data_IF_259072460532
#
_entry.id   IF_259072460532
#
_cell.length_a   1.000
_cell.length_b   1.000
_cell.length_c   1.000
_cell.angle_alpha   90.00
_cell.angle_beta   90.00
_cell.angle_gamma   90.00
#
_symmetry.space_group_name_H-M   'P 1'
#
loop_
_entity.id
_entity.type
_entity.pdbx_description
1 polymer ?
#
# COMPACT_ATOMS: atom_id res chain seq x y z
N UNK A 1 -7.71 17.50 2.82
CA UNK A 1 -7.27 18.07 3.71
C UNK A 1 -6.43 19.24 3.47
N UNK A 2 -7.13 20.40 3.04
CA UNK A 2 -6.57 21.68 3.05
C UNK A 2 -7.60 22.67 3.04
N UNK A 3 -7.62 23.66 3.97
CA UNK A 3 -8.98 23.94 4.75
C UNK A 3 -9.15 25.61 3.82
N UNK A 4 -10.34 25.48 3.73
CA UNK A 4 -10.70 27.01 2.91
C UNK A 4 -10.94 27.95 3.93
N UNK A 5 -10.26 29.12 4.21
CA UNK A 5 -10.21 30.03 5.18
C UNK A 5 -10.43 31.37 4.70
N UNK A 6 -12.17 31.29 4.18
CA UNK A 6 -12.68 32.82 4.29
C UNK A 6 -13.56 33.08 5.32
N UNK A 7 -13.04 33.82 6.73
CA UNK A 7 -13.74 34.25 7.43
C UNK A 7 -14.08 35.40 6.97
N UNK A 8 -15.19 35.74 6.73
CA UNK A 8 -15.67 36.89 7.11
C UNK A 8 -16.09 37.28 8.48
N UNK A 9 -15.39 38.23 8.66
CA UNK A 9 -15.06 39.13 10.17
C UNK A 9 -16.45 39.99 10.05
N UNK A 10 -17.72 39.66 10.80
CA UNK A 10 -18.75 40.56 10.97
C UNK A 10 -18.04 41.60 11.51
N UNK A 11 -17.57 43.00 10.33
CA UNK A 11 -17.36 44.10 11.14
C UNK A 11 -19.35 45.03 11.10
N UNK A 12 -19.41 45.32 12.16
CA UNK A 12 -20.58 45.70 12.99
C UNK A 12 -20.66 46.63 11.79
N UNK A 13 -22.01 47.11 11.54
CA UNK A 13 -22.55 47.99 10.54
C UNK A 13 -22.67 49.42 11.50
N UNK A 14 -21.93 50.33 11.09
CA UNK A 14 -22.65 51.52 11.47
C UNK A 14 -24.09 51.59 10.83
N UNK A 15 -24.97 51.70 11.17
CA UNK A 15 -26.43 51.52 10.42
C UNK A 15 -26.04 53.51 10.63
N UNK A 16 -26.13 53.56 9.07
CA UNK A 16 -26.47 54.96 8.33
C UNK A 16 -27.89 54.79 7.95
N UNK A 17 -28.77 54.38 8.66
CA UNK A 17 -30.34 54.63 8.06
C UNK A 17 -30.95 56.12 7.90
N UNK A 18 -30.19 56.86 6.93
CA UNK A 18 -30.56 58.16 6.66
C UNK A 18 -30.22 57.96 5.36
N UNK A 19 -31.70 58.07 4.39
CA UNK A 19 -31.89 58.39 2.98
C UNK A 19 -31.84 57.03 2.13
N UNK A 20 -33.17 56.27 1.99
CA UNK A 20 -34.36 55.64 1.58
C UNK A 20 -34.62 56.06 0.53
N UNK A 21 -34.86 55.37 -0.64
CA UNK A 21 -34.28 55.46 -1.86
C UNK A 21 -35.52 55.97 -2.59
N UNK A 22 -35.16 57.40 -3.39
CA UNK A 22 -36.23 58.41 -4.07
C UNK A 22 -36.48 59.50 -4.05
N UNK A 23 -35.79 60.05 -4.82
CA UNK A 23 -34.98 61.65 -4.78
C UNK A 23 -33.53 61.46 -4.66
N UNK A 24 -32.91 61.86 -5.78
CA UNK A 24 -31.45 62.26 -5.86
C UNK A 24 -31.51 63.78 -5.44
N UNK A 25 -31.27 64.14 -4.23
CA UNK A 25 -30.84 65.31 -3.99
C UNK A 25 -29.63 65.82 -4.65
N UNK A 26 -28.97 66.56 -5.74
CA UNK A 26 -28.12 67.41 -6.01
C UNK A 26 -27.21 67.32 -4.64
N UNK A 27 -25.75 66.52 -4.54
CA UNK A 27 -24.75 67.04 -3.45
C UNK A 27 -24.21 68.35 -2.85
N UNK A 28 -24.62 69.13 -3.77
CA UNK A 28 -24.31 70.84 -3.11
C UNK A 28 -25.84 71.27 -2.89
N UNK A 29 -26.70 70.36 -2.13
CA UNK A 29 -27.65 70.65 -1.31
C UNK A 29 -27.59 69.86 -0.03
N UNK A 30 -26.36 69.73 0.59
CA UNK A 30 -26.10 68.99 1.82
C UNK A 30 -25.16 70.32 2.37
N UNK A 31 -25.19 70.15 3.78
CA UNK A 31 -24.01 70.94 4.34
C UNK A 31 -22.73 70.04 4.31
N UNK A 32 -21.38 70.87 4.35
CA UNK A 32 -19.94 70.66 3.60
C UNK A 32 -19.74 69.48 4.74
N UNK A 33 -19.88 69.28 5.89
CA UNK A 33 -19.24 67.74 6.74
C UNK A 33 -20.28 66.58 5.67
N UNK A 34 -21.53 66.92 5.79
CA UNK A 34 -22.00 65.67 4.80
C UNK A 34 -21.63 65.14 3.65
N UNK A 35 -21.37 66.46 3.15
CA UNK A 35 -20.94 66.11 1.63
C UNK A 35 -19.11 65.85 1.46
N UNK A 36 -18.77 66.01 2.87
CA UNK A 36 -17.44 64.98 2.85
C UNK A 36 -17.32 63.58 3.04
N UNK A 37 -18.89 63.50 3.79
CA UNK A 37 -18.87 61.99 3.90
C UNK A 37 -19.49 61.14 2.96
N UNK A 38 -20.06 61.77 2.30
CA UNK A 38 -20.57 61.22 0.90
C UNK A 38 -19.74 60.91 -0.21
N UNK A 39 -18.80 61.69 0.07
CA UNK A 39 -17.63 61.89 -1.31
C UNK A 39 -16.59 60.46 -0.84
N UNK A 40 -16.41 60.38 0.49
CA UNK A 40 -15.03 59.52 1.17
C UNK A 40 -15.80 58.28 0.94
N UNK A 41 -17.06 57.83 1.50
CA UNK A 41 -18.39 56.84 1.16
C UNK A 41 -18.09 55.94 -0.87
N UNK A 42 -18.16 57.11 -1.85
CA UNK A 42 -17.99 57.34 -3.43
C UNK A 42 -16.57 56.81 -3.37
N UNK A 43 -15.78 57.72 -3.10
CA UNK A 43 -14.22 57.23 -3.14
C UNK A 43 -13.77 56.28 -2.74
N UNK A 44 -14.07 55.51 -1.99
CA UNK A 44 -14.13 53.92 -1.29
C UNK A 44 -14.70 53.18 -2.16
N UNK A 45 -15.79 53.51 -2.44
CA UNK A 45 -16.52 52.32 -3.48
C UNK A 45 -15.78 52.40 -5.03
N UNK A 46 -14.83 53.66 -4.90
CA UNK A 46 -14.44 53.42 -6.58
C UNK A 46 -13.35 53.38 -6.54
N UNK A 47 -12.55 52.77 -5.54
CA UNK A 47 -11.27 52.52 -5.03
C UNK A 47 -11.65 50.53 -5.05
N UNK A 48 -12.14 50.27 -5.01
CA UNK A 48 -13.16 48.94 -4.94
C UNK A 48 -13.32 48.40 -6.23
N UNK A 49 -13.71 49.57 -7.24
CA UNK A 49 -14.29 49.28 -8.55
C UNK A 49 -15.22 49.09 -9.06
N UNK A 50 -15.96 49.37 -7.71
CA UNK A 50 -17.55 49.79 -7.79
C UNK A 50 -18.27 51.53 -8.24
N UNK A 51 -19.07 51.58 -8.77
CA UNK A 51 -19.80 52.50 -8.86
C UNK A 51 -20.20 53.55 -7.46
N UNK A 52 -20.41 54.21 -7.41
CA UNK A 52 -20.97 55.64 -6.30
C UNK A 52 -21.66 55.82 -6.72
N UNK A 53 -22.40 56.85 -5.79
CA UNK A 53 -23.98 57.52 -6.46
C UNK A 53 -23.38 58.92 -6.93
N UNK A 54 -22.64 59.64 -6.74
CA UNK A 54 -22.03 61.11 -7.21
C UNK A 54 -20.57 60.47 -7.56
N UNK A 55 -20.11 59.69 -7.91
CA UNK A 55 -18.63 59.38 -8.42
C UNK A 55 -19.00 58.20 -9.45
N UNK A 56 -18.81 58.23 -10.55
CA UNK A 56 -19.62 57.45 -11.32
C UNK A 56 -18.01 56.93 -12.34
N UNK A 57 -18.40 55.60 -12.69
CA UNK A 57 -16.96 55.24 -13.31
C UNK A 57 -17.43 54.79 -15.14
N UNK A 58 -17.11 55.42 -16.04
CA UNK A 58 -16.94 55.49 -17.34
C UNK A 58 -15.86 54.28 -17.94
N UNK A 59 -16.27 53.18 -18.23
CA UNK A 59 -15.55 52.71 -19.24
C UNK A 59 -15.53 52.92 -20.51
N UNK A 60 -14.66 53.83 -21.38
CA UNK A 60 -14.55 53.84 -22.84
C UNK A 60 -14.75 52.72 -23.79
N UNK A 61 -15.82 52.24 -24.01
CA UNK A 61 -15.45 50.73 -25.23
C UNK A 61 -14.37 51.86 -26.60
N UNK A 62 -13.66 51.53 -26.94
CA UNK A 62 -12.41 51.97 -28.13
C UNK A 62 -11.36 52.36 -28.20
N UNK A 63 -10.98 53.11 -26.79
CA UNK A 63 -9.69 53.46 -26.78
C UNK A 63 -8.76 52.41 -25.55
N UNK A 64 -7.75 51.61 -25.92
CA UNK A 64 -7.36 50.75 -24.77
C UNK A 64 -7.08 51.51 -23.52
N UNK A 65 -7.75 50.71 -23.08
CA UNK A 65 -7.15 50.82 -20.98
C UNK A 65 -6.81 52.34 -20.61
N UNK A 66 -8.12 52.80 -20.60
CA UNK A 66 -8.39 54.05 -19.37
C UNK A 66 -10.02 54.01 -18.83
N UNK A 67 -10.09 54.47 -18.16
CA UNK A 67 -11.31 54.12 -16.85
C UNK A 67 -11.47 55.81 -16.43
N UNK A 68 -12.42 56.74 -17.05
CA UNK A 68 -12.38 57.72 -16.89
C UNK A 68 -13.85 57.68 -15.35
N UNK A 69 -13.13 58.45 -14.38
CA UNK A 69 -14.00 58.61 -13.15
C UNK A 69 -14.81 60.45 -13.43
N UNK A 70 -16.12 59.91 -13.43
CA UNK A 70 -16.78 61.54 -13.46
C UNK A 70 -17.46 61.60 -12.19
N UNK A 71 -16.89 63.02 -11.42
CA UNK A 71 -17.81 63.84 -10.37
C UNK A 71 -19.45 64.41 -10.57
N UNK A 72 -20.50 64.57 -9.84
CA UNK A 72 -21.23 65.24 -10.19
C UNK A 72 -20.55 67.35 -9.83
N UNK A 73 -21.52 67.43 -10.59
CA UNK A 73 -21.31 68.87 -10.89
C UNK A 73 -21.38 69.81 -9.88
N UNK A 74 -22.15 69.53 -9.12
CA UNK A 74 -22.95 70.47 -7.73
C UNK A 74 -21.89 70.28 -6.45
N UNK A 75 -21.07 69.21 -7.00
CA UNK A 75 -19.80 69.11 -5.61
C UNK A 75 -19.01 70.17 -5.33
N UNK A 76 -18.67 70.22 -4.13
CA UNK A 76 -17.82 71.96 -3.51
C UNK A 76 -16.57 71.32 -4.30
N UNK A 77 -16.20 72.31 -4.78
CA UNK A 77 -14.86 72.00 -5.76
C UNK A 77 -13.45 71.86 -5.13
N UNK A 78 -13.06 72.16 -3.55
CA UNK A 78 -12.25 71.65 -3.04
C UNK A 78 -12.60 70.28 -2.73
N UNK A 79 -13.47 69.53 -2.28
CA UNK A 79 -13.97 68.10 -2.36
C UNK A 79 -13.71 67.54 -3.63
N UNK A 80 -13.76 68.09 -4.94
CA UNK A 80 -13.93 67.79 -6.28
C UNK A 80 -12.47 67.66 -6.78
N UNK A 81 -11.89 68.76 -6.40
CA UNK A 81 -9.84 68.43 -6.50
C UNK A 81 -9.76 67.36 -5.98
N UNK A 82 -10.11 67.15 -4.40
CA UNK A 82 -9.24 66.17 -3.96
C UNK A 82 -9.58 64.13 -4.23
N UNK A 83 -10.72 64.91 -4.39
CA UNK A 83 -11.58 62.96 -4.97
C UNK A 83 -10.52 63.17 -6.74
N UNK A 84 -10.45 63.74 -7.30
CA UNK A 84 -9.46 63.58 -8.56
C UNK A 84 -7.90 63.50 -8.33
N UNK A 85 -7.60 63.97 -7.31
CA UNK A 85 -6.38 63.69 -6.92
C UNK A 85 -6.13 61.64 -6.30
N UNK A 86 -7.20 61.15 -6.53
CA UNK A 86 -7.19 59.80 -5.63
C UNK A 86 -7.58 58.94 -6.96
N UNK A 87 -8.03 59.28 -7.97
CA UNK A 87 -8.82 58.21 -9.66
C UNK A 87 -7.57 57.58 -10.25
N UNK A 88 -6.32 58.18 -10.25
CA UNK A 88 -5.13 57.72 -10.66
C UNK A 88 -5.42 56.30 -10.34
N UNK A 89 -5.20 55.85 -8.99
CA UNK A 89 -5.19 55.17 -7.98
C UNK A 89 -6.15 53.93 -8.23
N UNK A 90 -7.64 53.95 -8.59
CA UNK A 90 -8.37 53.76 -8.59
C UNK A 90 -8.97 52.96 -10.27
N UNK A 91 -8.40 53.79 -11.36
CA UNK A 91 -7.86 53.49 -12.77
C UNK A 91 -6.59 52.62 -12.95
N UNK A 92 -5.84 52.69 -12.19
CA UNK A 92 -4.71 51.23 -12.05
C UNK A 92 -5.29 50.47 -10.89
N UNK A 93 -6.17 50.00 -10.39
CA UNK A 93 -6.79 49.41 -9.66
C UNK A 93 -8.10 48.34 -10.93
N UNK A 94 -8.60 48.92 -11.76
CA UNK A 94 -9.80 48.76 -12.50
C UNK A 94 -8.92 48.13 -13.35
N UNK A 95 -7.69 48.64 -14.25
CA UNK A 95 -7.25 48.04 -15.37
C UNK A 95 -6.42 46.92 -14.78
N UNK A 96 -6.02 46.67 -13.67
CA UNK A 96 -4.96 45.61 -13.15
C UNK A 96 -6.51 44.01 -12.91
N UNK A 97 -7.45 44.49 -12.29
CA UNK A 97 -8.62 43.63 -12.81
C UNK A 97 -9.09 43.42 -13.23
N UNK A 98 -9.22 44.21 -14.66
CA UNK A 98 -9.54 43.75 -16.02
C UNK A 98 -8.31 42.99 -16.94
N UNK A 99 -7.08 43.36 -16.47
CA UNK A 99 -5.98 42.37 -17.04
C UNK A 99 -6.20 41.14 -16.54
N UNK A 100 -6.28 40.17 -15.07
CA UNK A 100 -6.25 39.61 -14.47
C UNK A 100 -7.64 38.71 -14.79
N UNK A 101 -9.07 39.19 -14.82
CA UNK A 101 -9.86 38.67 -15.44
C UNK A 101 -9.73 37.96 -16.81
N UNK A 102 -9.55 39.18 -17.72
CA UNK A 102 -9.19 38.53 -19.75
C UNK A 102 -8.20 37.85 -19.21
N UNK A 103 -7.20 37.47 -19.08
CA UNK A 103 -5.92 36.48 -18.64
C UNK A 103 -6.51 35.23 -17.83
N UNK A 104 -7.37 35.71 -17.18
CA UNK A 104 -8.08 34.68 -16.14
C UNK A 104 -8.70 33.37 -17.24
N UNK A 105 -9.65 33.97 -17.99
CA UNK A 105 -10.26 32.87 -19.16
C UNK A 105 -9.33 32.44 -20.12
N UNK A 106 -8.29 32.46 -20.08
CA UNK A 106 -7.32 31.61 -21.18
C UNK A 106 -6.92 30.79 -20.22
N UNK A 107 -6.92 30.50 -18.98
CA UNK A 107 -5.40 29.51 -18.21
C UNK A 107 -6.33 28.55 -17.22
N UNK A 108 -7.83 28.51 -17.18
CA UNK A 108 -8.32 27.68 -15.95
C UNK A 108 -9.52 26.35 -15.95
N UNK A 109 -9.93 26.25 -17.40
CA UNK A 109 -11.18 25.29 -16.98
C UNK A 109 -11.26 24.19 -18.32
N UNK A 110 -10.32 24.15 -19.57
CA UNK A 110 -11.25 23.37 -20.84
C UNK A 110 -9.54 22.36 -20.99
N UNK A 111 -8.22 23.50 -20.70
CA UNK A 111 -6.87 22.51 -21.27
C UNK A 111 -6.84 21.08 -20.62
N UNK A 112 -7.26 21.41 -18.99
CA UNK A 112 -6.13 20.57 -18.42
C UNK A 112 -7.22 18.75 -18.44
N UNK A 113 -8.57 19.09 -18.59
CA UNK A 113 -9.11 17.61 -18.47
C UNK A 113 -9.08 17.12 -19.70
N UNK A 114 -9.22 17.76 -21.21
CA UNK A 114 -8.52 17.15 -22.16
C UNK A 114 -7.17 16.34 -22.29
N UNK A 115 -5.84 16.97 -21.54
CA UNK A 115 -4.96 16.13 -21.49
C UNK A 115 -4.60 15.07 -20.44
N UNK A 116 -5.54 15.14 -19.23
CA UNK A 116 -5.51 14.26 -18.25
C UNK A 116 -6.57 13.56 -18.60
N UNK A 117 -7.19 13.50 -19.53
CA UNK A 117 -8.20 12.48 -20.13
C UNK A 117 -7.18 11.34 -21.78
N UNK A 118 -6.47 12.00 -22.23
CA UNK A 118 -5.70 11.68 -23.02
C UNK A 118 -4.57 10.82 -22.15
N UNK A 119 -3.97 11.09 -21.05
CA UNK A 119 -2.58 10.46 -20.49
C UNK A 119 -3.53 9.46 -19.47
N UNK A 120 -4.48 9.68 -19.14
CA UNK A 120 -5.39 8.54 -18.62
C UNK A 120 -5.41 7.31 -19.28
N UNK A 121 -6.20 7.32 -21.05
CA UNK A 121 -6.17 6.34 -21.80
C UNK A 121 -4.82 6.11 -22.10
N UNK A 122 -3.88 6.50 -22.26
CA UNK A 122 -2.51 6.38 -23.09
C UNK A 122 -2.15 5.03 -21.54
N UNK A 123 -2.19 5.50 -20.48
CA UNK A 123 -2.08 4.54 -19.19
C UNK A 123 -2.57 3.45 -19.27
N UNK A 124 -4.02 3.26 -19.23
CA UNK A 124 -4.58 1.94 -19.50
C UNK A 124 -4.38 1.48 -20.64
N UNK A 125 -4.36 2.13 -21.47
CA UNK A 125 -4.09 1.15 -22.47
C UNK A 125 -2.29 -0.05 -22.31
N UNK A 126 -1.14 1.22 -22.13
CA UNK A 126 -0.22 0.95 -22.27
C UNK A 126 0.18 -0.45 -20.45
N UNK A 127 -0.93 -0.20 -19.23
CA UNK A 127 -0.90 -1.06 -18.72
C UNK A 127 -1.86 -2.55 -18.75
N UNK A 128 -2.62 -2.48 -19.59
CA UNK A 128 -3.57 -3.35 -19.97
C UNK A 128 -2.22 -4.63 -21.08
N UNK A 129 -1.73 -3.56 -21.90
CA UNK A 129 -1.08 -4.71 -22.59
C UNK A 129 -0.03 -5.37 -21.44
N UNK A 130 1.03 -4.79 -21.35
CA UNK A 130 2.12 -5.09 -20.45
C UNK A 130 1.07 -6.19 -19.20
N UNK A 131 -0.01 -5.93 -18.67
CA UNK A 131 -0.86 -6.71 -18.39
C UNK A 131 -0.98 -8.15 -18.66
N UNK A 132 -1.51 -8.33 -19.73
CA UNK A 132 -1.29 -9.12 -21.19
C UNK A 132 -0.14 -10.11 -21.31
N UNK A 133 0.76 -9.24 -21.79
CA UNK A 133 2.23 -9.71 -21.96
C UNK A 133 2.06 -10.87 -21.09
N UNK A 134 2.33 -10.50 -20.02
CA UNK A 134 2.89 -10.76 -18.17
C UNK A 134 2.09 -11.99 -17.98
N UNK A 135 0.72 -11.96 -17.97
CA UNK A 135 -0.86 -13.04 -17.74
C UNK A 135 -0.40 -14.02 -19.20
N UNK A 136 -0.47 -13.99 -19.90
CA UNK A 136 -0.51 -14.95 -21.45
C UNK A 136 0.78 -15.39 -22.04
N UNK A 137 1.85 -14.18 -22.57
CA UNK A 137 3.26 -14.70 -22.92
C UNK A 137 3.90 -15.16 -21.68
N UNK A 138 3.88 -14.99 -20.68
CA UNK A 138 4.97 -15.04 -19.29
C UNK A 138 4.35 -16.42 -18.45
N UNK A 139 2.73 -16.89 -18.68
CA UNK A 139 2.07 -17.61 -17.32
C UNK A 139 2.15 -17.57 -16.04
N UNK A 140 2.19 -16.02 -15.67
CA UNK A 140 2.06 -15.51 -14.17
C UNK A 140 1.30 -16.71 -13.67
N UNK A 141 0.09 -17.07 -14.11
CA UNK A 141 -0.62 -18.16 -12.92
C UNK A 141 -0.42 -19.23 -13.26
N UNK A 142 0.34 -19.78 -14.22
CA UNK A 142 1.04 -21.12 -13.73
C UNK A 142 2.58 -20.74 -13.06
N UNK A 143 2.91 -19.88 -13.30
CA UNK A 143 4.65 -19.53 -12.00
C UNK A 143 4.07 -19.31 -10.46
N UNK A 144 2.73 -18.94 -10.28
CA UNK A 144 2.52 -18.62 -8.74
C UNK A 144 1.75 -19.97 -8.45
N UNK A 145 1.21 -21.17 -9.37
CA UNK A 145 0.44 -22.29 -9.26
C UNK A 145 1.68 -23.18 -8.89
N UNK A 146 2.66 -23.27 -9.16
CA UNK A 146 4.10 -24.02 -9.39
C UNK A 146 4.39 -23.23 -7.95
N UNK A 147 4.79 -21.99 -7.35
CA UNK A 147 5.13 -21.52 -5.86
C UNK A 147 4.19 -22.24 -5.11
N UNK A 148 2.95 -22.20 -5.22
CA UNK A 148 2.12 -22.88 -4.16
C UNK A 148 2.22 -24.67 -3.67
N UNK A 149 2.14 -25.01 -5.35
CA UNK A 149 3.12 -26.31 -5.14
C UNK A 149 3.80 -26.89 -4.39
N UNK A 150 5.24 -26.43 -4.88
CA UNK A 150 6.35 -26.25 -3.78
C UNK A 150 6.64 -25.62 -2.55
N UNK A 151 6.26 -24.38 -2.40
CA UNK A 151 6.58 -23.53 -1.07
C UNK A 151 5.28 -23.85 -0.25
N UNK A 152 4.01 -23.85 -0.71
CA UNK A 152 2.78 -23.91 0.40
C UNK A 152 2.73 -25.53 0.74
N UNK A 153 3.58 -26.25 -0.22
CA UNK A 153 3.09 -28.18 0.05
C UNK A 153 1.81 -28.34 -0.53
N UNK A 154 1.06 -27.50 -1.41
CA UNK A 154 -0.19 -28.56 -2.24
C UNK A 154 0.11 -29.58 -2.94
N UNK A 155 1.41 -30.21 -3.37
CA UNK A 155 1.93 -30.95 -4.04
C UNK A 155 2.85 -31.76 -2.87
N UNK A 156 2.53 -31.49 -1.84
CA UNK A 156 3.89 -32.23 -0.94
C UNK A 156 4.42 -33.92 -1.22
N UNK A 157 4.26 -34.52 -2.00
CA UNK A 157 4.82 -35.86 -2.36
C UNK A 157 6.23 -35.73 -2.39
N UNK A 158 6.74 -34.70 -3.34
CA UNK A 158 8.48 -35.11 -3.02
C UNK A 158 8.67 -34.71 -2.15
N UNK A 159 8.56 -33.95 -0.86
CA UNK A 159 8.94 -33.32 0.01
C UNK A 159 8.72 -34.43 1.07
N UNK A 160 8.19 -35.67 1.01
CA UNK A 160 7.84 -36.54 1.95
C UNK A 160 9.16 -37.54 1.05
N UNK A 161 8.92 -37.87 0.15
CA UNK A 161 10.37 -38.63 -0.55
C UNK A 161 11.61 -37.84 0.15
N UNK A 162 12.05 -36.58 -0.57
CA UNK A 162 13.35 -36.04 -0.32
C UNK A 162 13.62 -35.87 0.78
N UNK A 163 12.46 -35.80 2.20
CA UNK A 163 13.41 -35.91 3.94
C UNK A 163 13.53 -37.37 4.28
N UNK A 164 13.13 -39.00 3.05
CA UNK A 164 13.68 -39.79 3.77
C UNK A 164 14.97 -40.08 2.90
N UNK A 165 15.36 -39.37 1.79
CA UNK A 165 16.73 -39.65 1.10
C UNK A 165 18.18 -38.57 1.69
N UNK A 166 17.52 -37.48 2.25
CA UNK A 166 18.11 -36.49 2.40
C UNK A 166 18.29 -36.57 3.97
N UNK A 167 17.56 -37.57 4.68
CA UNK A 167 17.95 -37.56 5.92
C UNK A 167 19.06 -37.46 6.81
N UNK A 168 19.89 -38.22 6.23
CA UNK A 168 21.88 -38.52 7.12
C UNK A 168 22.12 -36.85 6.49
N UNK A 169 22.05 -35.94 5.12
CA UNK A 169 22.21 -34.98 5.34
C UNK A 169 21.80 -33.62 6.31
N UNK A 170 20.77 -33.91 5.98
CA UNK A 170 19.82 -32.93 6.75
C UNK A 170 20.13 -33.17 8.27
N UNK A 171 20.59 -34.31 9.07
CA UNK A 171 20.81 -34.19 10.49
C UNK A 171 22.47 -33.86 10.93
N UNK A 172 23.27 -33.45 9.43
CA UNK A 172 24.30 -32.76 10.20
C UNK A 172 24.98 -31.31 10.64
N UNK A 173 25.42 -30.79 10.98
CA UNK A 173 25.48 -29.55 11.12
C UNK A 173 25.49 -28.81 10.46
N UNK A 174 25.23 -27.28 10.33
CA UNK A 174 25.44 -26.49 8.76
C UNK A 174 26.35 -26.56 8.38
N UNK A 175 27.93 -26.25 9.22
CA UNK A 175 28.88 -26.17 8.28
C UNK A 175 29.59 -27.31 7.94
N UNK A 176 28.65 -28.82 8.00
CA UNK A 176 28.98 -30.09 7.34
C UNK A 176 28.17 -30.19 6.02
N UNK A 177 27.30 -29.54 5.88
CA UNK A 177 25.63 -29.78 4.84
C UNK A 177 26.44 -29.41 3.13
N UNK A 178 26.39 -30.61 2.51
CA UNK A 178 26.83 -30.49 0.65
C UNK A 178 25.31 -29.28 0.42
N UNK A 179 25.56 -28.50 0.31
CA UNK A 179 24.22 -27.35 -0.62
C UNK A 179 24.08 -28.24 -2.25
N UNK A 180 25.46 -28.43 -2.49
CA UNK A 180 25.08 -29.50 -3.96
C UNK A 180 24.48 -30.78 -4.21
N UNK A 181 25.09 -31.66 -2.96
CA UNK A 181 24.40 -32.63 -2.70
C UNK A 181 22.91 -32.43 -2.40
N UNK A 182 22.01 -31.68 -1.44
CA UNK A 182 21.19 -31.56 -1.16
C UNK A 182 20.05 -31.10 -2.16
N UNK A 183 21.08 -30.14 -2.96
CA UNK A 183 20.18 -30.05 -4.90
C UNK A 183 20.34 -31.43 -5.49
N UNK A 184 21.16 -32.11 -5.43
CA UNK A 184 21.31 -33.33 -6.13
C UNK A 184 19.62 -34.52 -5.58
N UNK A 185 19.90 -34.46 -4.53
CA UNK A 185 18.62 -35.47 -3.97
C UNK A 185 17.56 -34.95 -4.21
N UNK A 186 17.37 -33.24 -3.97
CA UNK A 186 16.01 -32.94 -4.32
C UNK A 186 15.29 -32.83 -5.53
N UNK A 187 16.29 -32.55 -6.70
CA UNK A 187 16.28 -33.04 -8.05
C UNK A 187 15.63 -34.26 -8.44
N UNK A 188 16.32 -35.54 -7.81
CA UNK A 188 16.26 -36.72 -7.79
C UNK A 188 14.64 -36.96 -7.30
N UNK A 189 14.29 -36.22 -6.17
CA UNK A 189 13.21 -36.71 -5.54
C UNK A 189 12.17 -35.78 -6.23
N UNK A 190 12.38 -34.70 -7.41
CA UNK A 190 11.29 -34.07 -8.03
C UNK A 190 11.44 -34.92 -9.19
N UNK A 191 12.12 -35.57 -9.80
CA UNK A 191 12.11 -36.67 -10.92
C UNK A 191 10.94 -37.76 -10.41
N UNK A 192 11.23 -38.55 -9.50
CA UNK A 192 10.76 -39.36 -9.20
C UNK A 192 9.14 -39.69 -8.53
N UNK A 193 8.62 -38.34 -8.39
CA UNK A 193 7.36 -38.29 -8.08
C UNK A 193 6.24 -37.27 -9.16
N UNK A 194 4.99 -37.04 -8.67
CA UNK A 194 3.92 -36.30 -9.44
C UNK A 194 4.49 -34.91 -10.23
N UNK A 195 5.65 -34.01 -9.41
CA UNK A 195 6.08 -32.84 -9.47
C UNK A 195 6.63 -32.62 -10.71
N UNK A 196 7.56 -33.90 -11.78
CA UNK A 196 8.07 -34.03 -12.96
C UNK A 196 7.09 -33.48 -14.02
N UNK A 197 5.51 -33.53 -13.51
CA UNK A 197 4.17 -32.77 -14.76
C UNK A 197 4.15 -31.16 -14.48
N UNK A 198 4.96 -30.74 -13.95
CA UNK A 198 4.81 -29.11 -13.82
C UNK A 198 6.73 -28.83 -14.11
N UNK A 199 6.02 -28.32 -15.82
CA UNK A 199 7.38 -27.57 -16.33
C UNK A 199 8.00 -26.70 -15.78
N UNK A 200 8.11 -25.93 -14.80
CA UNK A 200 8.57 -25.01 -13.98
C UNK A 200 9.52 -25.78 -12.81
N UNK A 201 9.18 -27.10 -12.30
CA UNK A 201 9.95 -28.08 -11.20
C UNK A 201 11.52 -27.63 -11.71
N UNK A 202 12.28 -27.83 -12.45
CA UNK A 202 13.46 -26.95 -12.67
C UNK A 202 13.77 -25.98 -12.07
N UNK A 203 13.02 -24.94 -11.67
CA UNK A 203 13.37 -23.59 -11.25
C UNK A 203 13.37 -23.49 -9.74
N UNK A 204 13.66 -25.32 -9.00
CA UNK A 204 13.17 -24.86 -7.59
C UNK A 204 14.71 -25.48 -6.90
N UNK A 205 15.05 -24.40 -5.87
CA UNK A 205 16.81 -24.09 -5.54
C UNK A 205 17.15 -24.76 -4.31
N UNK A 206 17.62 -25.45 -3.32
CA UNK A 206 17.80 -25.89 -2.64
C UNK A 206 18.69 -24.39 -1.93
N UNK A 207 18.49 -24.20 -0.46
CA UNK A 207 19.38 -22.92 0.45
C UNK A 207 19.50 -23.53 1.49
N UNK A 208 20.74 -23.56 2.30
CA UNK A 208 20.93 -23.59 3.37
C UNK A 208 21.10 -21.95 4.32
N UNK A 209 20.40 -21.60 5.12
CA UNK A 209 20.22 -20.60 5.63
C UNK A 209 21.15 -20.98 6.77
N UNK A 210 22.45 -19.97 7.28
CA UNK A 210 23.21 -19.75 8.52
C UNK A 210 22.18 -19.33 9.52
N UNK A 211 21.14 -18.80 9.85
CA UNK A 211 19.96 -18.54 10.73
C UNK A 211 18.93 -19.49 10.82
N UNK A 212 18.47 -19.87 11.74
CA UNK A 212 16.99 -20.44 12.05
C UNK A 212 16.22 -19.53 12.02
N UNK A 213 14.86 -20.23 11.71
CA UNK A 213 13.68 -19.02 11.49
C UNK A 213 13.35 -18.44 12.61
N UNK A 214 13.50 -18.66 13.42
CA UNK A 214 13.15 -17.87 15.00
C UNK A 214 14.09 -16.47 15.13
N UNK A 215 15.33 -16.49 14.34
CA UNK A 215 16.27 -15.77 14.41
C UNK A 215 16.14 -14.33 13.00
N UNK A 216 15.49 -15.64 12.16
CA UNK A 216 15.08 -14.18 10.56
C UNK A 216 13.95 -13.56 11.46
N UNK A 217 13.24 -14.32 11.66
CA UNK A 217 11.86 -13.21 12.93
C UNK A 217 11.83 -12.55 13.71
N UNK A 218 12.85 -12.64 14.31
CA UNK A 218 13.16 -11.88 15.27
C UNK A 218 13.86 -10.42 14.64
N UNK A 219 14.88 -10.63 13.42
CA UNK A 219 15.58 -9.64 13.31
C UNK A 219 14.40 -8.80 11.89
N UNK A 220 13.41 -9.65 11.37
CA UNK A 220 13.02 -9.14 10.71
C UNK A 220 11.34 -7.97 11.29
N UNK A 221 11.27 -8.82 12.53
CA UNK A 221 10.54 -7.55 13.60
C UNK A 221 11.29 -6.44 14.21
N UNK A 222 12.76 -6.41 14.21
CA UNK A 222 13.43 -5.90 14.46
C UNK A 222 13.68 -4.58 13.66
N UNK A 223 13.81 -4.72 12.28
CA UNK A 223 13.48 -3.70 11.31
C UNK A 223 12.31 -3.29 11.06
N UNK A 224 11.11 -3.45 11.84
CA UNK A 224 9.81 -3.05 11.44
C UNK A 224 9.79 -2.18 12.33
N UNK A 225 10.42 -2.23 13.86
CA UNK A 225 9.91 -1.87 15.22
C UNK A 225 11.26 -0.73 15.21
N UNK A 226 11.90 -0.41 14.92
CA UNK A 226 12.71 1.04 15.18
C UNK A 226 11.97 2.32 15.19
N UNK A 227 10.99 2.20 16.46
CA UNK A 227 10.99 3.28 17.54
C UNK A 227 10.45 2.80 18.72
N UNK A 228 11.47 2.99 19.95
CA UNK A 228 10.96 2.47 20.74
C UNK A 228 12.07 1.17 21.59
N UNK A 229 13.55 2.23 22.16
CA UNK A 229 14.10 2.06 22.91
C UNK A 229 14.89 0.75 23.08
N UNK A 230 16.21 0.91 23.00
CA UNK A 230 17.40 -0.37 23.07
C UNK A 230 17.29 -0.83 24.28
N UNK A 231 17.84 -2.20 24.08
CA UNK A 231 18.54 -2.83 25.71
C UNK A 231 18.31 -4.67 25.02
N UNK A 232 19.75 -4.76 25.15
CA UNK A 232 20.81 -6.01 25.45
C UNK A 232 19.79 -7.25 25.37
N UNK A 233 19.24 -8.56 24.76
CA UNK A 233 19.68 -9.87 25.38
C UNK A 233 19.91 -10.46 24.16
N UNK A 234 21.44 -10.98 23.99
CA UNK A 234 21.71 -11.56 23.60
C UNK A 234 20.98 -13.31 23.90
N UNK A 235 20.10 -13.30 23.11
CA UNK A 235 19.54 -14.85 23.32
C UNK A 235 20.36 -16.01 23.44
N UNK A 236 20.60 -17.09 24.29
CA UNK A 236 21.68 -17.73 24.63
C UNK A 236 21.29 -19.17 23.46
N UNK A 237 22.35 -19.43 23.00
CA UNK A 237 21.80 -20.44 21.40
C UNK A 237 21.12 -21.78 22.18
N UNK A 238 20.27 -21.96 21.71
CA UNK A 238 19.68 -22.91 21.38
C UNK A 238 20.53 -24.07 20.71
N UNK A 239 21.18 -24.86 21.25
CA UNK A 239 20.94 -26.51 21.81
C UNK A 239 21.14 -26.86 20.01
N UNK A 240 22.52 -26.84 19.67
CA UNK A 240 23.14 -27.85 18.10
C UNK A 240 21.67 -27.87 16.77
N UNK A 241 21.56 -26.42 16.08
CA UNK A 241 21.31 -26.19 15.63
C UNK A 241 21.69 -27.59 14.04
N UNK A 242 20.13 -28.02 13.33
CA UNK A 242 20.47 -28.89 12.88
C UNK A 242 20.35 -28.37 11.43
N UNK A 243 20.60 -29.29 10.20
CA UNK A 243 20.19 -29.14 8.88
C UNK A 243 18.76 -28.80 8.46
N UNK A 244 18.15 -29.49 9.23
CA UNK A 244 16.74 -29.45 9.36
C UNK A 244 16.07 -28.01 9.95
N UNK A 245 16.62 -27.12 10.52
CA UNK A 245 16.21 -26.08 10.85
C UNK A 245 16.76 -24.65 9.86
N UNK A 246 17.91 -25.15 8.90
CA UNK A 246 18.13 -24.20 8.34
C UNK A 246 18.28 -24.44 6.89
N UNK A 247 17.33 -25.60 6.49
CA UNK A 247 17.21 -26.05 5.07
C UNK A 247 15.90 -25.20 4.76
N UNK A 248 16.20 -24.31 3.18
CA UNK A 248 14.84 -23.62 2.52
C UNK A 248 14.99 -23.80 1.42
N UNK A 249 13.81 -23.65 0.72
CA UNK A 249 13.94 -24.03 -0.57
C UNK A 249 13.30 -22.99 -1.54
N UNK A 250 14.08 -22.10 -2.59
CA UNK A 250 14.15 -20.96 -3.39
C UNK A 250 13.55 -21.60 -4.67
N UNK A 251 12.97 -20.16 -5.03
CA UNK A 251 12.27 -20.20 -6.57
C UNK A 251 12.96 -19.42 -7.63
N UNK A 252 13.54 -19.69 -8.48
CA UNK A 252 14.11 -19.13 -9.64
C UNK A 252 13.12 -18.19 -10.19
N UNK A 253 12.89 -17.16 -10.54
CA UNK A 253 12.43 -16.20 -11.21
C UNK A 253 13.25 -15.16 -11.83
N UNK A 254 13.00 -15.19 -13.39
CA UNK A 254 13.54 -15.06 -14.48
C UNK A 254 12.87 -13.59 -14.64
N UNK A 255 13.54 -12.49 -15.14
CA UNK A 255 12.31 -11.19 -15.61
C UNK A 255 11.60 -11.77 -17.14
N UNK A 256 10.70 -11.12 -17.09
CA UNK A 256 10.12 -10.00 -16.45
C UNK A 256 9.08 -10.37 -15.24
N UNK A 257 8.85 -11.57 -14.82
CA UNK A 257 8.01 -12.00 -13.73
C UNK A 257 8.88 -11.76 -12.09
N UNK A 258 9.92 -11.45 -12.32
CA UNK A 258 10.58 -11.06 -11.22
C UNK A 258 9.54 -9.26 -10.35
N UNK A 259 8.88 -8.71 -11.44
CA UNK A 259 8.96 -7.72 -11.16
C UNK A 259 7.28 -7.88 -10.45
N UNK A 260 6.39 -8.74 -10.61
CA UNK A 260 5.42 -8.97 -9.62
C UNK A 260 6.32 -10.29 -8.66
N UNK A 261 6.56 -11.09 -8.43
CA UNK A 261 7.70 -11.47 -7.32
C UNK A 261 8.36 -11.69 -7.80
N UNK A 262 8.94 -10.63 -6.33
CA UNK A 262 9.94 -9.77 -5.74
C UNK A 262 10.52 -10.34 -5.32
N UNK A 263 12.02 -10.25 -4.91
CA UNK A 263 13.07 -10.92 -3.95
C UNK A 263 12.19 -10.95 -2.26
N UNK A 264 11.59 -9.91 -1.95
CA UNK A 264 11.15 -9.68 -0.80
C UNK A 264 9.43 -10.76 -0.53
N UNK A 265 8.93 -10.99 -2.15
CA UNK A 265 7.68 -12.09 -1.96
C UNK A 265 8.37 -13.35 -1.44
N UNK A 266 9.25 -13.82 -2.42
CA UNK A 266 9.88 -14.84 -2.45
C UNK A 266 10.34 -14.72 -0.88
N UNK A 267 11.23 -14.20 -0.12
CA UNK A 267 11.14 -14.23 1.21
C UNK A 267 10.53 -14.62 2.10
N UNK A 268 9.07 -14.25 2.07
CA UNK A 268 7.43 -14.44 2.54
C UNK A 268 7.29 -15.89 2.47
N UNK A 269 7.57 -15.90 1.18
CA UNK A 269 7.01 -17.90 1.20
C UNK A 269 7.73 -18.47 1.40
N UNK A 270 9.40 -18.60 1.69
CA UNK A 270 10.46 -18.91 2.08
C UNK A 270 10.01 -19.21 3.78
N UNK A 271 9.34 -18.17 4.64
CA UNK A 271 9.22 -18.43 6.12
C UNK A 271 8.18 -19.48 6.04
N UNK A 272 7.13 -18.82 5.24
CA UNK A 272 6.00 -20.06 5.45
C UNK A 272 6.64 -21.46 5.33
N UNK A 273 7.03 -21.89 4.01
CA UNK A 273 7.84 -22.85 3.52
C UNK A 273 8.34 -23.71 4.47
N UNK A 274 9.31 -23.06 5.68
CA UNK A 274 10.61 -23.62 6.49
C UNK A 274 9.47 -23.63 7.62
N UNK A 275 8.24 -23.00 7.87
CA UNK A 275 7.34 -23.48 9.01
C UNK A 275 6.69 -24.75 8.64
N UNK A 276 6.05 -24.51 7.88
CA UNK A 276 5.27 -25.85 7.42
C UNK A 276 6.12 -27.43 7.22
N UNK A 277 7.09 -26.89 6.48
CA UNK A 277 8.45 -28.14 6.77
C UNK A 277 8.90 -28.66 8.11
N UNK A 278 8.99 -27.67 8.65
CA UNK A 278 9.35 -28.17 10.40
C UNK A 278 7.85 -28.73 10.82
N UNK A 279 6.87 -28.41 10.92
CA UNK A 279 5.66 -29.17 11.05
C UNK A 279 5.28 -30.25 10.50
N UNK A 280 5.82 -30.65 9.29
CA UNK A 280 5.80 -31.58 8.57
C UNK A 280 6.63 -33.08 8.87
N UNK A 281 8.19 -32.22 9.38
CA UNK A 281 9.08 -33.12 9.62
C UNK A 281 8.56 -33.43 10.65
N UNK A 282 8.15 -32.65 12.15
CA UNK A 282 8.00 -33.28 13.40
C UNK A 282 6.62 -34.45 13.22
N UNK A 283 5.47 -34.11 12.23
CA UNK A 283 4.63 -35.18 11.94
C UNK A 283 5.05 -36.52 11.81
N UNK A 284 6.23 -36.23 10.67
CA UNK A 284 6.63 -37.51 10.41
C UNK A 284 7.82 -38.46 11.50
N UNK A 285 8.23 -37.60 12.74
CA UNK A 285 8.42 -38.43 13.59
C UNK A 285 8.35 -38.83 14.47
N UNK A 286 6.97 -38.16 14.79
CA UNK A 286 5.55 -38.65 15.70
C UNK A 286 5.16 -40.18 15.02
N UNK A 287 4.62 -40.13 13.30
CA UNK A 287 4.52 -41.09 12.95
C UNK A 287 5.34 -42.31 12.99
N UNK A 288 6.74 -42.54 13.19
CA UNK A 288 7.26 -43.26 13.38
C UNK A 288 7.48 -43.82 14.53
N UNK A 289 7.62 -42.93 15.54
CA UNK A 289 7.27 -43.72 17.57
C UNK A 289 6.20 -43.86 17.04
N UNK A 290 4.84 -43.59 17.35
CA UNK A 290 3.65 -44.09 16.96
C UNK A 290 3.68 -45.49 16.19
N UNK A 291 4.10 -45.60 15.07
CA UNK A 291 4.62 -47.29 14.61
C UNK A 291 5.18 -48.26 15.02
N UNK A 292 6.45 -47.60 15.56
CA UNK A 292 7.35 -48.40 16.92
C UNK A 292 6.43 -48.86 18.23
N UNK A 293 5.44 -47.96 19.03
CA UNK A 293 4.59 -48.28 19.68
C UNK A 293 3.55 -49.25 19.42
N UNK A 294 2.63 -49.06 18.42
CA UNK A 294 1.96 -50.63 17.79
C UNK A 294 2.63 -51.77 17.45
N UNK A 295 3.87 -51.10 16.89
CA UNK A 295 4.91 -53.00 16.75
C UNK A 295 5.15 -53.38 18.07
N UNK A 296 5.47 -52.49 19.13
CA UNK A 296 5.54 -53.54 20.47
C UNK A 296 4.32 -53.70 21.00
N UNK A 297 3.21 -53.00 21.25
CA UNK A 297 1.78 -53.34 21.18
C UNK A 297 1.19 -54.93 21.11
N UNK A 298 1.49 -55.47 19.47
CA UNK A 298 1.15 -56.46 18.73
C UNK A 298 2.15 -57.99 19.43
N UNK A 299 2.99 -57.81 19.79
CA UNK A 299 4.50 -58.25 20.11
C UNK A 299 4.34 -58.85 21.89
N UNK A 300 3.57 -57.78 22.60
CA UNK A 300 2.98 -57.69 23.90
C UNK A 300 1.44 -58.70 24.06
N UNK A 301 1.65 -60.17 24.44
CA UNK A 301 0.60 -61.00 24.41
C UNK A 301 -0.55 -60.85 25.91
N UNK A 302 0.10 -60.27 26.85
CA UNK A 302 0.04 -60.29 28.52
C UNK A 302 -0.71 -59.29 28.39
N UNK A 303 -1.60 -58.30 27.47
CA UNK A 303 -1.78 -56.99 27.77
C UNK A 303 -1.29 -55.81 29.11
N UNK A 304 -0.58 -55.42 28.71
CA UNK A 304 0.04 -53.99 29.62
C UNK A 304 -0.33 -53.35 28.87
N UNK A 305 -0.78 -52.68 29.93
CA UNK A 305 -0.93 -50.97 29.93
C UNK A 305 -0.92 -49.93 29.00
N UNK A 306 -1.51 -49.46 28.46
CA UNK A 306 -0.86 -48.53 27.04
C UNK A 306 -0.27 -47.60 28.09
N UNK A 307 1.23 -47.81 27.54
CA UNK A 307 2.30 -46.74 27.99
C UNK A 307 2.11 -45.44 27.78
N UNK A 308 2.32 -44.79 28.96
CA UNK A 308 2.14 -42.96 29.02
C UNK A 308 2.69 -42.55 27.83
N UNK A 309 4.06 -42.88 27.36
CA UNK A 309 4.40 -42.35 26.13
C UNK A 309 3.63 -42.67 24.71
N UNK A 310 3.13 -44.09 24.59
CA UNK A 310 2.14 -44.35 23.62
C UNK A 310 0.94 -43.08 23.39
N UNK A 311 0.39 -42.93 24.81
CA UNK A 311 -0.82 -41.91 25.15
C UNK A 311 -0.13 -40.48 24.66
N UNK A 312 0.72 -39.79 25.07
CA UNK A 312 1.73 -38.38 24.76
C UNK A 312 1.80 -38.18 23.42
N UNK A 313 2.44 -39.59 22.88
CA UNK A 313 2.60 -39.53 21.06
C UNK A 313 1.06 -39.36 20.63
N UNK A 314 0.22 -40.27 20.95
CA UNK A 314 -1.14 -40.19 20.43
C UNK A 314 -1.42 -38.45 20.35
N UNK A 315 -1.08 -37.88 21.29
CA UNK A 315 -1.66 -36.52 21.61
C UNK A 315 -1.22 -34.94 21.05
N UNK A 316 0.13 -35.63 20.81
CA UNK A 316 0.91 -34.54 20.36
C UNK A 316 1.24 -34.97 18.52
N UNK A 317 0.18 -35.99 18.04
CA UNK A 317 0.18 -36.62 16.73
C UNK A 317 -1.36 -36.17 16.13
N UNK A 318 -2.26 -35.91 17.34
CA UNK A 318 -2.95 -35.20 16.92
C UNK A 318 -3.17 -33.46 17.09
N UNK A 319 -2.29 -33.49 17.90
CA UNK A 319 -2.04 -31.54 17.65
C UNK A 319 -1.68 -31.53 16.39
N UNK A 320 -0.26 -31.94 16.38
CA UNK A 320 0.37 -31.35 14.86
C UNK A 320 -0.28 -31.81 13.62
N UNK A 321 -1.19 -32.48 13.76
CA UNK A 321 -2.18 -32.70 12.69
C UNK A 321 -3.05 -31.68 12.33
N UNK A 322 -4.32 -31.59 13.33
CA UNK A 322 -5.07 -30.44 13.62
C UNK A 322 -4.02 -28.96 13.35
N UNK A 323 -2.98 -28.51 13.84
CA UNK A 323 -2.54 -27.67 13.21
C UNK A 323 -1.38 -27.77 11.64
N UNK A 324 -1.38 -28.38 11.10
CA UNK A 324 -1.01 -28.72 9.60
C UNK A 324 -2.39 -28.61 8.66
N UNK A 325 -3.59 -29.31 9.23
CA UNK A 325 -5.03 -28.75 8.55
C UNK A 325 -5.49 -27.21 8.87
N UNK A 326 -5.26 -26.66 9.66
CA UNK A 326 -5.75 -25.25 9.74
C UNK A 326 -4.76 -24.40 9.05
N UNK A 327 -3.64 -24.80 8.78
CA UNK A 327 -2.53 -24.07 8.05
C UNK A 327 -2.59 -24.11 6.57
N UNK A 328 -2.78 -25.39 6.08
CA UNK A 328 -2.93 -25.60 4.82
C UNK A 328 -4.93 -25.42 4.13
N UNK A 329 -5.96 -25.76 5.16
CA UNK A 329 -6.68 -25.94 4.54
C UNK A 329 -7.98 -24.23 5.11
N UNK A 330 -7.58 -24.03 6.22
CA UNK A 330 -8.20 -22.57 6.87
C UNK A 330 -7.29 -21.36 6.38
N UNK A 331 -6.22 -21.75 6.43
CA UNK A 331 -4.93 -20.38 6.39
C UNK A 331 -4.96 -20.17 4.53
N UNK A 332 -4.26 -21.29 4.32
CA UNK A 332 -3.44 -20.70 2.92
C UNK A 332 -4.45 -21.32 1.86
N UNK A 333 -5.44 -22.04 1.58
CA UNK A 333 -6.29 -22.59 0.82
C UNK A 333 -7.34 -21.71 0.62
N UNK A 334 -7.61 -20.57 1.58
CA UNK A 334 -8.98 -19.66 1.47
C UNK A 334 -8.39 -18.56 0.87
N UNK A 335 -7.37 -18.06 1.13
CA UNK A 335 -6.24 -17.15 0.70
C UNK A 335 -5.76 -16.88 -0.35
N UNK A 336 -5.36 -18.49 -0.71
CA UNK A 336 -4.82 -18.47 -2.40
C UNK A 336 -6.47 -18.54 -3.12
N UNK A 337 -7.46 -18.95 -2.92
CA UNK A 337 -8.58 -18.74 -3.95
C UNK A 337 -8.99 -17.14 -3.66
N UNK A 338 -8.87 -16.56 -3.14
CA UNK A 338 -9.52 -15.18 -2.95
C UNK A 338 -8.36 -14.22 -3.64
N UNK A 339 -7.10 -14.58 -3.40
CA UNK A 339 -6.21 -13.73 -4.29
C UNK A 339 -6.33 -14.18 -6.28
N UNK A 340 -6.61 -15.47 -5.99
CA UNK A 340 -6.58 -16.06 -7.29
C UNK A 340 -7.63 -15.50 -8.17
N UNK A 341 -8.84 -15.26 -7.74
CA UNK A 341 -9.85 -14.71 -8.19
C UNK A 341 -9.98 -12.84 -8.28
N UNK A 342 -9.20 -12.15 -7.59
CA UNK A 342 -8.73 -11.07 -7.68
C UNK A 342 -7.65 -10.66 -8.75
N UNK A 343 -6.74 -11.89 -9.22
CA UNK A 343 -5.53 -11.67 -9.94
C UNK A 343 -6.75 -12.04 -11.15
N UNK A 344 -7.41 -12.83 -11.97
CA UNK A 344 -8.64 -12.37 -13.05
C UNK A 344 -9.46 -11.32 -13.58
N UNK A 345 -9.61 -10.46 -12.34
CA UNK A 345 -10.37 -9.12 -12.67
C UNK A 345 -9.47 -8.04 -12.43
N UNK A 346 -8.04 -7.96 -11.97
CA UNK A 346 -6.89 -6.82 -12.20
C UNK A 346 -6.75 -6.54 -13.37
N UNK A 347 -6.59 -4.95 -13.70
CA UNK A 347 -6.63 -4.34 -14.59
C UNK A 347 -4.93 -4.05 -15.12
N UNK A 348 -4.57 -3.52 -14.15
CA UNK A 348 -2.70 -3.64 -14.27
C UNK A 348 -2.05 -4.33 -13.32
N UNK A 349 -0.93 -4.34 -13.31
CA UNK A 349 0.28 -5.10 -12.92
C UNK A 349 0.46 -4.44 -11.81
N UNK A 350 0.07 -2.68 -10.87
CA UNK A 350 -0.22 -2.64 -9.69
C UNK A 350 -0.78 -3.37 -8.64
N UNK A 351 -2.02 -3.42 -9.33
CA UNK A 351 -3.15 -4.45 -9.13
C UNK A 351 -2.70 -5.82 -8.21
N UNK A 352 -2.37 -6.19 -9.27
CA UNK A 352 -1.64 -7.60 -9.36
C UNK A 352 -0.52 -7.88 -8.22
N UNK A 353 0.15 -6.89 -7.89
CA UNK A 353 1.09 -6.65 -6.96
C UNK A 353 0.50 -6.51 -5.57
N UNK A 354 0.13 -5.73 -5.60
CA UNK A 354 -1.00 -5.23 -4.19
C UNK A 354 -1.99 -6.57 -3.74
N UNK A 355 -2.27 -7.05 -4.75
CA UNK A 355 -3.75 -8.39 -4.30
C UNK A 355 -2.13 -9.74 -4.03
N UNK A 356 -1.12 -10.00 -4.06
CA UNK A 356 0.02 -10.64 -4.21
C UNK A 356 0.23 -10.62 -2.49
N UNK A 357 1.06 -9.22 -2.54
CA UNK A 357 1.43 -8.78 -1.48
C UNK A 357 0.75 -8.93 -0.15
N UNK A 358 -0.50 -8.69 -0.38
CA UNK A 358 -2.02 -8.57 0.52
C UNK A 358 -2.34 -10.33 1.47
N UNK A 359 -2.12 -11.07 0.27
CA UNK A 359 -1.94 -12.52 0.60
C UNK A 359 -1.31 -13.07 0.74
N UNK A 360 -0.23 -12.48 0.62
CA UNK A 360 1.54 -13.06 1.23
C UNK A 360 1.42 -12.84 3.16
N UNK A 361 0.97 -11.32 3.26
CA UNK A 361 0.96 -10.79 4.89
C UNK A 361 -0.41 -11.08 5.56
N UNK A 362 -1.78 -11.30 4.70
CA UNK A 362 -2.33 -12.08 5.49
C UNK A 362 -2.04 -13.36 6.09
N UNK A 363 -1.30 -14.46 5.23
CA UNK A 363 -1.10 -16.12 5.42
C UNK A 363 0.27 -15.57 6.20
N UNK A 364 0.70 -14.85 6.41
CA UNK A 364 2.21 -14.54 7.78
C UNK A 364 1.32 -14.74 8.98
N UNK A 365 0.27 -13.28 8.75
CA UNK A 365 -0.43 -12.96 10.02
C UNK A 365 -1.25 -14.32 10.95
N UNK A 366 -1.41 -14.73 9.39
CA UNK A 366 -2.71 -15.97 10.23
C UNK A 366 -2.19 -17.45 10.50
N UNK A 367 -0.85 -17.62 9.96
CA UNK A 367 -0.29 -18.72 10.10
C UNK A 367 0.71 -18.86 11.63
N UNK A 368 0.55 -17.60 11.93
CA UNK A 368 1.05 -17.47 13.47
C UNK A 368 2.36 -16.78 13.19
N UNK A 369 3.32 -16.55 12.33
CA UNK A 369 4.48 -15.91 12.53
C UNK A 369 4.97 -14.88 12.81
N UNK A 370 4.53 -14.41 12.96
CA UNK A 370 3.70 -12.42 13.22
C UNK A 370 3.35 -12.00 14.55
N UNK A 371 3.33 -13.38 15.54
CA UNK A 371 3.04 -13.49 17.06
C UNK A 371 3.48 -13.33 17.79
N UNK A 372 4.05 -12.39 18.65
CA UNK A 372 4.88 -12.26 19.06
C UNK A 372 5.11 -13.13 20.82
N UNK A 373 3.65 -13.85 21.20
CA UNK A 373 3.41 -14.64 22.07
C UNK A 373 3.90 -15.94 21.90
N UNK A 374 3.54 -16.12 20.93
CA UNK A 374 4.16 -17.84 20.15
C UNK A 374 5.40 -18.15 19.94
N UNK A 375 6.39 -16.84 19.64
CA UNK A 375 7.83 -17.00 19.64
C UNK A 375 8.37 -17.23 20.53
N UNK A 376 8.28 -17.33 21.48
CA UNK A 376 8.85 -16.94 23.17
C UNK A 376 8.35 -18.19 24.49
N UNK A 377 7.38 -19.09 23.75
CA UNK A 377 6.84 -20.47 24.12
C UNK A 377 7.43 -21.93 22.83
#
# INVERSE_FOLDING_TARGET
MMMSASGLVESKGFSMEIFGPGVDKSIGCYHAAIQELIVIDDVLSALVGIEGRYISIRRVQGKVDSAIFQVDASMDLVLQESAKRIFPLCESYVLINQFVESRSEFKSVGSNHRYLECIKAAYDFASGELLNLIKEKYDLMGKLRSIKHYLLLDQGDFLVHFMDIAREELMKKPDEISAEKLQSLLDLALRSTAAVADPCHEDLTCCVDKTTLLKRLSTLKDLQMKQIVSSSNELEEPVSITGLETFSLSFKVRWPLSLVISRKALTKYQLIFRFLFHCKHVNRQLCAAWQLHQGLRRLDMQGIAISVSSLLCRNMLKFINSLLHYLTFEVLEPNWHVMHNRLQTAKSIDEVIQYHDFFLEKCLRECLLLSPVLLKV
#
